data_IF_257534013037
#
_entry.id   IF_257534013037
#
_cell.length_a   1.000
_cell.length_b   1.000
_cell.length_c   1.000
_cell.angle_alpha   90.00
_cell.angle_beta   90.00
_cell.angle_gamma   90.00
#
_symmetry.space_group_name_H-M   'P 1'
#
loop_
_entity.id
_entity.type
_entity.pdbx_description
1 polymer ?
#
# COMPACT_ATOMS: atom_id res chain seq x y z
N UNK A 1 -2.34 17.95 -11.39
CA UNK A 1 -2.83 16.91 -12.30
C UNK A 1 -4.26 16.38 -12.67
N UNK A 2 -5.10 17.40 -13.76
CA UNK A 2 -6.07 17.62 -13.72
C UNK A 2 -6.59 16.18 -14.72
N UNK A 3 -5.70 15.34 -14.86
CA UNK A 3 -5.84 14.34 -15.69
C UNK A 3 -6.39 12.87 -14.63
N UNK A 4 -5.73 13.23 -13.54
CA UNK A 4 -5.85 12.23 -12.10
C UNK A 4 -7.53 12.07 -11.79
N UNK A 5 -7.97 10.86 -11.88
CA UNK A 5 -9.61 11.55 -11.02
C UNK A 5 -9.30 10.62 -9.57
N UNK A 6 -9.14 12.09 -8.76
CA UNK A 6 -8.77 11.82 -7.04
C UNK A 6 -10.33 12.43 -6.46
N UNK A 7 -10.61 11.50 -5.89
CA UNK A 7 -11.87 11.71 -5.29
C UNK A 7 -11.04 11.94 -3.60
N UNK A 8 -11.72 12.61 -2.72
CA UNK A 8 -11.49 13.01 -1.16
C UNK A 8 -12.87 12.29 -0.18
N UNK A 9 -12.71 11.94 0.37
CA UNK A 9 -13.76 11.30 1.29
C UNK A 9 -13.29 11.38 2.78
N UNK A 10 -14.05 12.79 3.35
CA UNK A 10 -13.99 13.32 4.43
C UNK A 10 -14.97 12.54 5.29
N UNK A 11 -14.50 11.81 6.23
CA UNK A 11 -15.63 11.31 7.61
C UNK A 11 -16.12 12.46 8.70
N UNK A 12 -17.30 11.69 8.98
CA UNK A 12 -17.28 12.60 10.16
C UNK A 12 -17.11 12.81 11.55
N UNK A 13 -15.92 11.63 11.98
CA UNK A 13 -15.03 11.10 12.37
C UNK A 13 -14.00 9.82 12.49
N UNK A 14 -13.39 9.90 13.49
CA UNK A 14 -11.86 9.11 13.60
C UNK A 14 -12.62 7.45 12.93
N UNK A 15 -12.25 7.05 12.33
CA UNK A 15 -12.93 5.23 12.39
C UNK A 15 -11.47 4.38 12.20
N UNK A 16 -10.12 5.47 12.38
CA UNK A 16 -9.29 4.08 12.32
C UNK A 16 -8.44 3.76 10.95
N UNK A 17 -7.37 3.98 10.77
CA UNK A 17 -6.70 3.67 9.38
C UNK A 17 -6.90 2.53 8.90
N UNK A 18 -7.81 1.30 9.38
CA UNK A 18 -7.89 0.13 8.64
C UNK A 18 -9.22 0.43 8.22
N UNK A 19 -10.19 0.71 9.07
CA UNK A 19 -11.53 1.00 8.05
C UNK A 19 -11.77 1.78 7.53
N UNK A 20 -10.83 2.81 7.17
CA UNK A 20 -10.30 3.92 6.54
C UNK A 20 -10.24 3.21 4.95
N UNK A 21 -9.12 2.20 5.29
CA UNK A 21 -9.10 1.90 4.18
C UNK A 21 -10.26 0.77 3.55
N UNK A 22 -10.44 0.24 4.29
CA UNK A 22 -11.85 -0.43 3.88
C UNK A 22 -13.46 0.39 3.23
N UNK A 23 -13.07 1.75 3.58
CA UNK A 23 -14.07 2.66 2.96
C UNK A 23 -13.39 3.04 1.50
N UNK A 24 -11.86 3.02 1.42
CA UNK A 24 -11.58 3.61 0.03
C UNK A 24 -11.45 2.29 -0.68
N UNK A 25 -11.15 1.36 -0.20
CA UNK A 25 -11.71 -0.11 -1.09
C UNK A 25 -12.96 -0.34 -2.03
N UNK A 26 -14.07 -0.41 -1.00
CA UNK A 26 -14.99 0.12 -1.29
C UNK A 26 -15.51 1.13 -2.24
N UNK A 27 -15.28 1.93 -2.10
CA UNK A 27 -15.24 2.95 -2.99
C UNK A 27 -14.54 3.07 -4.34
N UNK A 28 -13.18 2.22 -4.31
CA UNK A 28 -12.72 1.61 -5.89
C UNK A 28 -13.33 0.96 -6.66
N UNK A 29 -13.46 1.44 -7.94
CA UNK A 29 -14.42 1.03 -9.09
C UNK A 29 -13.29 0.06 -9.96
N UNK A 30 -12.59 0.15 -9.86
CA UNK A 30 -11.51 -0.17 -10.83
C UNK A 30 -10.65 -1.52 -10.60
N UNK A 31 -10.39 -2.57 -11.29
CA UNK A 31 -9.51 -3.94 -11.27
C UNK A 31 -8.79 -4.07 -10.20
N UNK A 32 -7.91 -3.25 -10.32
CA UNK A 32 -6.89 -3.39 -9.34
C UNK A 32 -6.93 -2.33 -8.20
N UNK A 33 -6.67 -2.79 -7.01
CA UNK A 33 -6.04 -1.55 -5.95
C UNK A 33 -5.00 -1.55 -5.41
N UNK A 34 -4.03 -0.54 -5.35
CA UNK A 34 -2.81 -0.37 -4.98
C UNK A 34 -3.23 0.99 -3.15
N UNK A 35 -2.66 0.16 -2.16
CA UNK A 35 -2.44 1.07 -1.13
C UNK A 35 -1.42 1.57 -0.95
N UNK A 36 -1.64 3.32 -0.40
CA UNK A 36 -0.19 3.82 -0.48
C UNK A 36 -0.88 5.05 0.46
N UNK A 37 0.20 4.43 1.63
CA UNK A 37 -0.09 5.39 2.81
C UNK A 37 0.37 6.59 2.70
N UNK A 38 0.37 8.28 3.87
CA UNK A 38 -0.33 9.34 3.50
C UNK A 38 1.57 9.46 3.70
N UNK A 39 2.30 9.20 4.42
CA UNK A 39 3.74 9.39 4.66
C UNK A 39 4.79 8.86 3.70
N UNK A 40 4.55 8.07 2.37
CA UNK A 40 4.95 7.27 1.47
C UNK A 40 5.29 7.77 0.12
N UNK A 41 6.35 7.20 -0.88
CA UNK A 41 6.04 8.01 -1.90
C UNK A 41 6.55 6.63 -2.95
N UNK A 42 5.45 6.41 -3.96
CA UNK A 42 5.71 5.88 -4.95
C UNK A 42 6.87 6.58 -5.99
N UNK A 43 8.08 5.83 -6.71
CA UNK A 43 9.00 5.76 -7.27
C UNK A 43 8.42 6.04 -8.46
N UNK A 44 9.14 6.56 -9.44
CA UNK A 44 8.79 6.88 -10.86
C UNK A 44 8.51 5.21 -11.60
N UNK A 45 7.74 5.14 -12.17
CA UNK A 45 7.70 3.90 -13.26
C UNK A 45 6.91 2.67 -12.26
N UNK A 46 6.23 3.36 -10.89
CA UNK A 46 6.11 2.07 -9.67
C UNK A 46 5.22 0.96 -10.20
N UNK A 47 4.05 1.94 -10.60
CA UNK A 47 2.39 1.67 -10.73
C UNK A 47 2.60 0.65 -11.89
N UNK A 48 3.83 1.10 -13.22
CA UNK A 48 3.72 0.59 -14.80
C UNK A 48 4.13 -1.06 -14.12
N UNK A 49 5.23 -0.89 -13.41
CA UNK A 49 6.23 -2.25 -13.07
C UNK A 49 5.32 -2.87 -12.40
N UNK A 50 4.59 -2.62 -11.37
CA UNK A 50 3.31 -3.28 -10.39
C UNK A 50 2.41 -4.50 -11.83
N UNK A 51 1.67 -3.22 -12.56
CA UNK A 51 1.20 -3.66 -13.69
C UNK A 51 1.40 -4.98 -14.20
N UNK A 52 2.72 -4.21 -15.22
CA UNK A 52 3.42 -5.67 -16.11
C UNK A 52 3.58 -6.59 -15.11
N UNK A 53 3.42 -6.81 -13.89
CA UNK A 53 3.65 -8.69 -13.30
C UNK A 53 2.53 -8.70 -13.16
N UNK A 54 1.51 -7.97 -12.75
CA UNK A 54 0.00 -8.53 -12.66
C UNK A 54 -0.70 -9.82 -13.45
N UNK A 55 -0.08 -10.17 -14.57
CA UNK A 55 -0.69 -10.68 -15.66
C UNK A 55 -0.48 -12.24 -15.47
N UNK A 56 0.42 -12.97 -14.49
CA UNK A 56 0.99 -13.89 -13.81
C UNK A 56 0.25 -14.24 -12.11
N UNK A 57 -0.47 -13.52 -12.04
CA UNK A 57 -0.41 -12.89 -10.18
C UNK A 57 -1.68 -12.35 -9.77
N UNK A 58 -2.05 -12.27 -8.65
CA UNK A 58 -3.58 -11.86 -7.60
C UNK A 58 -2.49 -11.20 -7.32
N UNK A 59 -1.48 -10.98 -6.37
CA UNK A 59 -1.14 -9.80 -5.51
C UNK A 59 0.75 -9.87 -5.89
N UNK A 60 0.77 -8.41 -5.94
CA UNK A 60 2.30 -7.84 -6.10
C UNK A 60 2.72 -7.32 -5.22
N UNK A 61 3.86 -7.02 -4.73
CA UNK A 61 4.92 -6.45 -3.64
C UNK A 61 5.97 -5.90 -4.46
N UNK A 62 6.14 -5.03 -4.01
CA UNK A 62 8.22 -4.42 -4.28
C UNK A 62 8.83 -4.31 -2.98
N UNK A 63 10.43 -4.47 -3.31
CA UNK A 63 11.23 -4.26 -2.46
C UNK A 63 10.48 -2.55 -2.08
N UNK A 64 11.52 -1.88 -1.11
CA UNK A 64 11.11 -0.39 -0.44
C UNK A 64 12.76 0.07 -0.37
N UNK A 65 12.78 1.53 -0.34
CA UNK A 65 13.51 2.09 0.70
C UNK A 65 13.25 2.75 1.85
N UNK A 66 13.71 2.68 2.54
CA UNK A 66 13.40 3.38 4.12
C UNK A 66 14.22 4.49 4.12
N UNK A 67 13.44 5.52 4.03
CA UNK A 67 14.57 6.89 4.45
C UNK A 67 14.07 7.75 5.13
N UNK A 68 15.50 8.41 5.92
CA UNK A 68 15.83 9.19 6.95
C UNK A 68 15.69 10.73 6.03
N UNK A 69 14.37 11.72 6.70
CA UNK A 69 14.42 13.03 6.19
C UNK A 69 14.75 14.17 7.01
N UNK A 70 15.59 15.23 6.96
CA UNK A 70 15.62 16.79 7.44
C UNK A 70 14.46 17.76 7.34
N UNK A 71 14.26 18.32 7.59
CA UNK A 71 13.25 19.60 7.45
C UNK A 71 13.96 20.92 7.04
N UNK A 72 14.03 21.15 5.61
CA UNK A 72 14.73 22.56 5.50
C UNK A 72 13.75 23.35 4.56
N UNK A 73 13.85 24.60 5.03
CA UNK A 73 12.84 25.66 4.64
C UNK A 73 11.26 25.55 4.01
N UNK A 74 10.88 24.17 5.26
CA UNK A 74 9.39 23.52 4.69
C UNK A 74 9.24 22.22 3.92
N UNK A 75 10.32 21.78 3.07
CA UNK A 75 11.05 20.82 2.79
C UNK A 75 11.28 19.46 3.22
N UNK A 76 11.24 18.22 2.80
CA UNK A 76 11.74 17.17 3.73
C UNK A 76 13.26 16.84 2.59
N UNK A 77 13.92 16.55 3.43
CA UNK A 77 15.28 16.53 2.40
C UNK A 77 15.77 15.55 2.92
N UNK A 78 15.98 14.30 1.93
CA UNK A 78 16.28 12.77 2.87
C UNK A 78 17.54 12.84 2.69
N UNK A 79 18.12 12.18 3.79
CA UNK A 79 19.49 12.24 4.11
C UNK A 79 20.21 11.26 4.38
N UNK A 80 19.50 9.49 4.87
CA UNK A 80 19.98 8.32 4.98
C UNK A 80 19.02 7.44 4.39
N UNK A 81 19.01 6.05 3.59
CA UNK A 81 18.40 5.79 2.83
C UNK A 81 18.91 4.00 3.33
N UNK A 82 17.75 2.95 3.43
CA UNK A 82 18.01 1.82 3.85
C UNK A 82 17.20 1.14 2.82
N UNK A 83 17.56 -0.04 1.75
CA UNK A 83 16.60 -1.25 1.56
C UNK A 83 16.70 -1.74 2.06
N UNK A 84 15.52 -2.38 1.96
CA UNK A 84 14.40 -3.27 2.56
C UNK A 84 14.00 -4.36 1.35
N UNK A 85 14.67 -5.24 1.17
CA UNK A 85 14.29 -6.38 -0.04
C UNK A 85 14.54 -7.26 0.53
N UNK A 86 13.59 -8.63 0.35
CA UNK A 86 13.61 -10.07 0.41
C UNK A 86 13.19 -10.62 -0.49
N UNK A 87 14.00 -11.54 -1.24
CA UNK A 87 13.67 -12.60 -2.02
C UNK A 87 12.34 -13.16 -1.78
N UNK A 88 11.22 -13.80 -2.80
CA UNK A 88 10.13 -14.14 -2.52
C UNK A 88 10.04 -15.37 -1.64
N UNK A 89 9.40 -15.61 -0.69
CA UNK A 89 9.81 -16.24 0.56
C UNK A 89 8.28 -16.91 1.12
N UNK A 90 7.24 -17.95 0.48
CA UNK A 90 5.88 -17.89 0.87
C UNK A 90 5.81 -18.22 2.94
N UNK A 91 6.90 -18.94 2.65
CA UNK A 91 6.86 -19.82 4.10
C UNK A 91 7.58 -18.79 5.23
N UNK A 92 8.50 -17.92 4.95
CA UNK A 92 9.12 -16.99 5.15
C UNK A 92 8.01 -15.95 5.85
N UNK A 93 7.18 -15.47 5.02
CA UNK A 93 5.82 -14.18 4.84
C UNK A 93 5.19 -14.44 5.80
N UNK A 94 4.86 -15.85 6.33
CA UNK A 94 4.78 -16.55 7.56
C UNK A 94 4.72 -16.48 8.91
N UNK A 95 6.07 -15.86 9.26
CA UNK A 95 6.77 -15.94 10.38
C UNK A 95 7.46 -14.54 10.42
N UNK A 96 7.09 -14.02 9.95
CA UNK A 96 8.54 -12.42 9.40
C UNK A 96 7.56 -11.60 8.22
N UNK A 97 7.53 -10.33 8.56
CA UNK A 97 6.98 -9.52 7.73
C UNK A 97 7.95 -9.30 6.57
N UNK A 98 8.09 -9.26 5.80
CA UNK A 98 9.38 -9.89 4.55
C UNK A 98 8.83 -8.27 3.28
N UNK A 99 7.64 -7.93 3.59
CA UNK A 99 7.40 -7.17 2.90
C UNK A 99 6.86 -6.16 3.27
N UNK A 100 7.00 -4.29 2.80
CA UNK A 100 6.45 -3.45 3.26
C UNK A 100 4.54 -3.40 1.92
N UNK A 101 3.64 -3.38 3.06
CA UNK A 101 2.22 -3.31 2.40
C UNK A 101 1.81 -1.98 1.43
N UNK A 102 2.34 -0.98 2.21
CA UNK A 102 2.07 0.10 1.32
C UNK A 102 2.99 0.24 -0.22
N UNK A 103 2.33 0.59 -1.25
CA UNK A 103 2.87 0.30 -2.55
C UNK A 103 2.30 -1.16 -3.46
N UNK A 104 1.71 -2.18 -2.64
CA UNK A 104 1.12 -3.06 -2.94
C UNK A 104 0.42 -3.08 -3.67
N UNK A 105 0.07 -4.09 -4.91
CA UNK A 105 -0.95 -3.81 -6.23
C UNK A 105 -2.09 -5.31 -6.19
N UNK A 106 -3.09 -4.98 -6.20
CA UNK A 106 -3.84 -6.32 -5.89
C UNK A 106 -5.28 -6.61 -6.51
N UNK A 107 -5.71 -7.44 -7.07
CA UNK A 107 -7.19 -7.63 -7.61
C UNK A 107 -7.88 -7.09 -6.65
N UNK A 108 -8.89 -6.69 -7.22
CA UNK A 108 -10.45 -6.13 -5.90
C UNK A 108 -10.84 -7.40 -5.96
N UNK A 109 -11.10 -8.02 -6.63
CA UNK A 109 -12.23 -9.25 -6.40
C UNK A 109 -11.38 -10.21 -5.12
N UNK A 110 -10.00 -10.01 -4.92
CA UNK A 110 -9.49 -10.99 -3.64
C UNK A 110 -10.85 -10.74 -2.48
N UNK A 111 -10.94 -9.35 -2.59
CA UNK A 111 -11.98 -8.83 -1.28
C UNK A 111 -13.31 -9.80 -1.32
N UNK A 112 -13.92 -10.28 -2.57
CA UNK A 112 -15.11 -11.37 -2.80
C UNK A 112 -15.22 -12.44 -2.50
N UNK A 113 -13.39 -13.09 -2.35
CA UNK A 113 -13.25 -14.69 -1.57
C UNK A 113 -12.73 -14.41 -0.45
N UNK A 114 -12.14 -13.48 0.34
CA UNK A 114 -11.38 -13.41 2.04
C UNK A 114 -11.88 -12.70 2.58
N UNK A 115 -12.78 -11.52 1.84
CA UNK A 115 -13.51 -10.03 2.62
C UNK A 115 -12.10 -8.94 2.69
N UNK A 116 -12.80 -8.11 3.57
CA UNK A 116 -11.76 -6.95 3.66
C UNK A 116 -11.23 -7.09 5.20
N UNK A 117 -10.33 -5.92 5.14
CA UNK A 117 -9.73 -6.08 6.26
C UNK A 117 -10.71 -5.70 7.52
N UNK A 118 -9.58 -6.65 8.69
CA UNK A 118 -10.34 -6.89 9.86
C UNK A 118 -10.32 -5.37 10.72
N UNK A 119 -10.99 -4.84 10.71
CA UNK A 119 -11.34 -3.48 11.60
C UNK A 119 -11.00 -3.42 13.09
N UNK A 120 -10.98 -4.89 13.44
CA UNK A 120 -10.96 -5.17 14.94
C UNK A 120 -8.90 -4.92 15.26
N UNK A 121 -8.92 -5.39 13.87
CA UNK A 121 -7.00 -5.28 13.73
C UNK A 121 -5.91 -4.38 13.79
N UNK A 122 -6.16 -3.57 15.11
CA UNK A 122 -5.57 -1.94 14.92
C UNK A 122 -4.34 -2.02 14.27
N UNK A 123 -2.86 -2.85 14.64
CA UNK A 123 -1.82 -3.16 14.24
C UNK A 123 -1.42 -4.45 13.29
N UNK A 124 -0.59 -4.74 12.30
CA UNK A 124 -0.52 -5.62 11.86
C UNK A 124 -1.80 -6.07 11.00
N UNK A 125 -2.36 -4.75 10.21
CA UNK A 125 -4.15 -4.84 9.49
C UNK A 125 -3.26 -5.90 8.55
N UNK A 126 -2.18 -5.53 7.87
CA UNK A 126 -1.26 -6.20 6.76
C UNK A 126 -1.05 -7.23 7.11
N UNK A 127 -1.22 -8.21 8.09
CA UNK A 127 -1.05 -9.29 8.66
C UNK A 127 -2.39 -10.53 8.75
N UNK A 128 -3.44 -9.01 8.74
CA UNK A 128 -4.34 -10.40 9.40
C UNK A 128 -5.13 -11.75 8.74
#
# INVERSE_FOLDING_TARGET
YPELSIELMELSENVGHVEARNIGVRAATEDFIMLCDDDDLLLPCHMERMIANMNDADFVYSDVEIFHYRTENGMRIPTDRFLFAYEYDLQAMRTFSTYVPSGSMYRRTIHDVIGYFDSYVHNYWDWD
#
